data_IF_801442842542
#
_entry.id   IF_801442842542
#
_cell.length_a   1.000
_cell.length_b   1.000
_cell.length_c   1.000
_cell.angle_alpha   90.00
_cell.angle_beta   90.00
_cell.angle_gamma   90.00
#
_symmetry.space_group_name_H-M   'P 1'
#
loop_
_entity.id
_entity.type
_entity.pdbx_description
1 polymer ?
#
# COMPACT_ATOMS: atom_id res chain seq x y z
N UNK A 1 -49.38 2.44 23.70
CA UNK A 1 -48.47 3.51 22.97
C UNK A 1 -47.13 3.71 24.38
N UNK A 2 -45.99 3.02 23.90
CA UNK A 2 -44.39 3.85 24.40
C UNK A 2 -43.32 2.99 23.72
N UNK A 3 -42.08 3.29 23.40
CA UNK A 3 -41.25 2.87 22.20
C UNK A 3 -40.15 2.49 23.12
N UNK A 4 -39.19 0.91 23.02
CA UNK A 4 -37.91 0.56 23.92
C UNK A 4 -37.46 0.59 22.72
N UNK A 5 -36.00 0.98 22.96
CA UNK A 5 -34.94 1.57 22.17
C UNK A 5 -34.38 0.33 21.41
N UNK A 6 -34.30 -0.22 20.37
CA UNK A 6 -33.02 -0.71 19.41
C UNK A 6 -32.03 -0.38 19.49
N UNK A 7 -30.64 -0.98 20.54
CA UNK A 7 -29.77 -0.82 21.23
C UNK A 7 -28.61 -1.41 19.64
N UNK A 8 -27.87 -0.70 19.00
CA UNK A 8 -27.40 -1.33 17.95
C UNK A 8 -25.49 -1.07 18.45
N UNK A 9 -25.15 -2.54 18.75
CA UNK A 9 -23.73 -2.61 19.16
C UNK A 9 -22.90 -2.45 17.72
N UNK A 10 -22.79 -1.43 17.40
CA UNK A 10 -21.40 -1.38 16.57
C UNK A 10 -20.23 -1.18 17.12
N UNK A 11 -19.20 -2.72 16.73
CA UNK A 11 -18.18 -3.63 16.94
C UNK A 11 -17.26 -2.75 16.10
N UNK A 12 -16.74 -1.21 16.52
CA UNK A 12 -15.41 -0.77 16.25
C UNK A 12 -14.11 -1.69 16.04
N UNK A 13 -13.80 -2.74 15.15
CA UNK A 13 -12.48 -3.45 15.36
C UNK A 13 -11.72 -2.57 14.65
N UNK A 14 -11.16 -1.53 15.73
CA UNK A 14 -9.51 -1.06 15.30
C UNK A 14 -8.71 -2.00 15.02
N UNK A 15 -8.41 -1.78 13.67
CA UNK A 15 -7.02 -2.58 13.32
C UNK A 15 -5.53 -1.78 13.29
N UNK A 16 -5.26 -1.87 14.28
CA UNK A 16 -3.36 -1.68 14.57
C UNK A 16 -2.79 -2.04 13.25
N UNK A 17 -2.02 -1.23 12.22
CA UNK A 17 -1.30 -1.53 11.28
C UNK A 17 0.16 -0.64 11.96
N UNK A 18 1.55 -0.88 12.06
CA UNK A 18 2.64 -0.35 11.82
C UNK A 18 3.25 0.16 11.18
N UNK A 19 3.13 1.99 10.63
CA UNK A 19 3.57 2.50 9.81
C UNK A 19 5.38 2.55 9.85
N UNK A 20 5.90 1.72 9.19
CA UNK A 20 7.39 1.94 8.81
C UNK A 20 7.45 2.55 7.61
N UNK A 21 8.20 3.78 8.03
CA UNK A 21 8.34 4.87 7.08
C UNK A 21 10.06 4.95 7.62
N UNK A 22 11.24 4.69 6.47
CA UNK A 22 12.58 4.98 6.67
C UNK A 22 12.75 5.90 5.80
N UNK A 23 11.58 6.80 5.28
CA UNK A 23 12.27 8.11 3.89
C UNK A 23 10.62 9.13 3.83
N UNK A 24 11.21 9.70 3.12
CA UNK A 24 9.74 10.95 2.44
C UNK A 24 8.81 10.19 1.56
N UNK A 25 7.68 9.98 1.67
CA UNK A 25 6.84 9.52 0.52
C UNK A 25 5.77 10.44 0.90
N UNK A 26 5.57 10.80 -0.87
CA UNK A 26 4.19 12.08 -0.95
C UNK A 26 3.39 11.46 -2.36
N UNK A 27 2.20 12.01 -1.47
CA UNK A 27 1.31 11.19 -2.00
C UNK A 27 0.26 12.76 -2.33
N UNK A 28 0.04 12.38 -3.92
CA UNK A 28 0.07 13.65 -4.67
C UNK A 28 -1.63 13.40 -5.60
N UNK A 29 -2.30 14.41 -6.30
CA UNK A 29 -3.01 14.06 -7.66
C UNK A 29 -4.47 14.36 -7.56
N UNK A 30 -5.60 13.44 -7.76
CA UNK A 30 -6.89 13.57 -7.65
C UNK A 30 -7.66 12.75 -8.07
N UNK A 31 -8.96 12.89 -8.35
CA UNK A 31 -9.99 11.28 -9.06
C UNK A 31 -9.61 10.71 -9.91
N UNK A 32 -8.74 11.35 -10.97
CA UNK A 32 -8.50 10.49 -12.04
C UNK A 32 -6.83 9.78 -12.21
N UNK A 33 -5.85 10.44 -11.47
CA UNK A 33 -4.69 10.30 -11.36
C UNK A 33 -4.01 10.32 -9.67
N UNK A 34 -3.37 9.03 -9.68
CA UNK A 34 -3.07 9.25 -8.05
C UNK A 34 -1.10 8.90 -8.30
N UNK A 35 -0.23 10.11 -7.79
CA UNK A 35 0.76 9.78 -7.81
C UNK A 35 1.39 9.50 -6.25
N UNK A 36 2.78 8.84 -6.23
CA UNK A 36 3.27 8.23 -5.30
C UNK A 36 4.89 8.73 -4.95
N UNK A 37 5.18 9.47 -5.05
CA UNK A 37 6.30 10.35 -4.87
C UNK A 37 7.44 9.07 -3.98
N UNK A 38 8.30 8.89 -4.11
CA UNK A 38 9.46 8.15 -3.24
C UNK A 38 10.69 7.98 -4.36
N UNK A 39 12.00 8.31 -2.62
CA UNK A 39 13.20 8.13 -3.42
C UNK A 39 13.83 6.61 -3.66
N UNK A 40 13.01 5.84 -3.46
CA UNK A 40 13.12 4.38 -3.66
C UNK A 40 13.05 4.18 -4.96
N UNK A 41 14.52 3.62 -5.36
CA UNK A 41 15.40 3.52 -6.97
C UNK A 41 14.64 1.76 -7.78
N UNK A 42 14.67 1.02 -6.23
CA UNK A 42 14.13 -0.09 -6.70
C UNK A 42 12.68 -0.85 -6.85
N UNK A 43 11.56 0.14 -7.46
CA UNK A 43 10.59 0.03 -6.90
C UNK A 43 10.13 -1.10 -8.14
N UNK A 44 9.41 -1.72 -7.94
CA UNK A 44 8.84 -3.08 -9.10
C UNK A 44 7.42 -2.77 -8.82
N UNK A 45 6.50 -2.33 -7.67
CA UNK A 45 5.20 -2.04 -7.76
C UNK A 45 4.52 -1.16 -6.50
N UNK A 46 3.38 -0.47 -7.20
CA UNK A 46 2.65 -0.32 -5.96
C UNK A 46 1.34 -0.85 -6.20
N UNK A 47 1.10 -1.07 -4.67
CA UNK A 47 -0.62 -1.56 -4.34
C UNK A 47 -1.70 -0.28 -4.15
N UNK A 48 -2.25 0.23 -4.55
CA UNK A 48 -3.66 1.07 -4.06
C UNK A 48 -4.72 -0.19 -3.47
N UNK A 49 -5.08 -0.06 -1.87
CA UNK A 49 -6.26 -0.13 -1.79
C UNK A 49 -6.99 0.79 -1.34
N UNK A 50 -8.54 0.51 -1.28
CA UNK A 50 -9.49 1.69 -0.89
C UNK A 50 -11.04 1.35 -0.74
N UNK A 51 -11.91 2.33 -0.94
CA UNK A 51 -13.43 1.80 -0.70
C UNK A 51 -13.95 0.91 -1.52
N UNK A 52 -15.28 0.00 -1.57
CA UNK A 52 -16.17 -0.51 -2.23
C UNK A 52 -14.95 -1.61 -3.31
N UNK A 53 -14.13 -2.09 -1.77
CA UNK A 53 -13.67 -3.18 -2.60
C UNK A 53 -12.46 -2.38 -3.88
N UNK A 54 -12.52 -1.46 -3.98
CA UNK A 54 -11.05 -0.56 -4.83
C UNK A 54 -9.89 -1.68 -4.68
N UNK A 55 -9.37 -2.05 -5.51
CA UNK A 55 -7.82 -2.52 -5.63
C UNK A 55 -7.28 -2.48 -6.63
N UNK A 56 -6.21 -2.16 -6.79
CA UNK A 56 -5.25 -1.16 -7.39
C UNK A 56 -3.79 -2.03 -7.76
N UNK A 57 -3.07 -2.72 -8.85
CA UNK A 57 -1.74 -2.43 -8.95
C UNK A 57 -0.96 -2.14 -10.13
N UNK A 58 -0.10 -1.40 -9.78
CA UNK A 58 0.44 -0.74 -11.17
C UNK A 58 2.39 -0.69 -10.35
N UNK A 59 2.64 -0.82 -11.87
CA UNK A 59 4.18 -0.57 -11.84
C UNK A 59 4.89 0.75 -12.30
N UNK A 60 4.21 1.60 -12.40
CA UNK A 60 4.38 3.11 -12.32
C UNK A 60 4.04 3.78 -11.04
N UNK A 61 4.85 4.73 -10.84
CA UNK A 61 4.54 5.58 -9.61
C UNK A 61 3.19 6.93 -9.84
N UNK A 62 3.04 6.88 -11.25
CA UNK A 62 2.07 7.53 -11.61
C UNK A 62 0.69 6.72 -11.99
N UNK A 63 -0.07 6.84 -11.34
CA UNK A 63 -1.47 5.95 -11.23
C UNK A 63 -2.90 6.58 -11.69
N UNK A 64 -3.44 5.78 -12.92
CA UNK A 64 -4.40 5.83 -13.54
C UNK A 64 -5.73 5.03 -13.21
N UNK A 65 -6.92 5.59 -12.95
CA UNK A 65 -8.02 4.77 -12.45
C UNK A 65 -9.02 4.94 -14.06
N UNK A 66 -9.47 4.31 -14.78
CA UNK A 66 -10.25 4.43 -16.13
C UNK A 66 -11.25 4.96 -15.57
N UNK A 67 -12.22 4.26 -14.62
CA UNK A 67 -13.28 4.78 -13.51
C UNK A 67 -13.28 5.85 -12.94
N UNK A 68 -11.96 6.26 -12.46
CA UNK A 68 -11.69 7.40 -11.67
C UNK A 68 -11.32 6.85 -9.99
N UNK A 69 -10.67 6.93 -9.56
CA UNK A 69 -11.20 6.54 -7.72
C UNK A 69 -12.25 7.47 -7.29
N UNK A 70 -12.98 6.69 -6.70
CA UNK A 70 -13.79 7.01 -5.82
C UNK A 70 -13.64 8.01 -4.77
N UNK A 71 -14.47 8.93 -3.94
CA UNK A 71 -13.86 9.31 -2.59
C UNK A 71 -14.07 8.23 -1.29
N UNK A 72 -12.67 8.62 -0.79
CA UNK A 72 -12.51 8.13 0.37
C UNK A 72 -11.35 7.98 0.97
N UNK A 73 -10.95 6.79 2.37
CA UNK A 73 -9.76 6.45 2.07
C UNK A 73 -9.01 5.45 1.69
N UNK A 74 -7.67 5.39 1.75
CA UNK A 74 -6.69 4.70 0.76
C UNK A 74 -5.65 4.48 1.40
N UNK A 75 -5.54 3.18 1.33
CA UNK A 75 -3.98 2.53 1.71
C UNK A 75 -3.15 2.21 0.43
N UNK A 76 -1.71 2.23 0.93
CA UNK A 76 -0.97 2.50 -0.65
C UNK A 76 0.15 1.27 0.60
N UNK A 77 0.82 0.46 -0.75
CA UNK A 77 2.11 -0.11 -0.32
C UNK A 77 3.50 -0.56 -1.58
N UNK A 78 4.37 0.64 -1.37
CA UNK A 78 5.58 0.65 -2.46
C UNK A 78 6.44 -0.43 -2.66
N UNK A 79 6.26 -1.63 -3.32
CA UNK A 79 7.15 -2.43 -3.24
C UNK A 79 8.30 -2.74 -4.38
N UNK A 80 9.48 -2.93 -3.69
CA UNK A 80 10.69 -2.56 -4.25
C UNK A 80 11.28 -4.22 -4.07
N UNK A 81 12.58 -4.19 -5.30
CA UNK A 81 13.59 -4.85 -5.27
C UNK A 81 14.69 -4.74 -4.25
N UNK A 82 14.75 -5.65 -3.12
CA UNK A 82 15.95 -5.38 -2.03
C UNK A 82 17.32 -6.41 -2.20
N UNK A 83 17.15 -6.87 -3.39
CA UNK A 83 18.17 -7.93 -3.51
C UNK A 83 17.78 -8.88 -3.98
N UNK A 84 19.02 -9.86 -3.85
CA UNK A 84 18.95 -11.18 -4.28
C UNK A 84 18.59 -11.95 -3.17
N UNK A 85 18.06 -13.45 -3.06
CA UNK A 85 18.73 -14.11 -2.20
C UNK A 85 19.36 -15.03 -2.17
N UNK A 86 20.51 -15.25 -1.23
CA UNK A 86 21.52 -15.51 -0.77
C UNK A 86 21.47 -17.06 -0.89
N UNK A 87 20.17 -17.71 -0.45
CA UNK A 87 19.97 -18.50 0.29
C UNK A 87 19.88 -19.84 -0.96
N UNK A 88 21.31 -20.63 -1.23
CA UNK A 88 21.44 -21.49 -2.05
C UNK A 88 20.66 -22.81 -1.08
N UNK A 89 19.63 -23.18 -1.60
CA UNK A 89 18.46 -24.49 -0.95
C UNK A 89 19.62 -25.32 -1.45
N UNK A 90 20.72 -25.88 -1.04
CA UNK A 90 21.31 -27.20 -0.96
C UNK A 90 20.04 -28.30 -0.88
N UNK A 91 19.52 -28.67 -1.66
CA UNK A 91 18.80 -29.40 -1.64
C UNK A 91 19.49 -30.91 -1.39
N UNK A 92 19.61 -31.20 -0.15
CA UNK A 92 20.07 -32.67 0.47
C UNK A 92 19.86 -33.87 -0.34
N UNK A 93 18.38 -33.77 -0.99
CA UNK A 93 17.95 -34.94 -2.00
C UNK A 93 18.22 -34.27 -3.58
N UNK A 94 19.34 -34.15 -3.53
CA UNK A 94 19.61 -34.38 -5.46
C UNK A 94 19.12 -35.79 -6.18
N UNK A 95 18.19 -35.56 -6.30
CA UNK A 95 17.61 -36.61 -7.65
C UNK A 95 18.41 -37.03 -8.72
N UNK A 96 19.19 -36.29 -8.97
CA UNK A 96 20.14 -36.31 -9.97
C UNK A 96 19.55 -35.44 -11.39
N UNK A 97 19.17 -34.39 -10.92
CA UNK A 97 18.82 -32.97 -12.09
C UNK A 97 19.58 -31.63 -11.57
N UNK A 98 20.32 -30.82 -12.11
CA UNK A 98 21.49 -30.27 -12.03
C UNK A 98 21.01 -29.04 -11.03
N UNK A 99 21.14 -28.87 -9.95
CA UNK A 99 21.50 -28.14 -9.25
C UNK A 99 21.75 -26.15 -9.09
N UNK A 100 20.83 -26.04 -10.50
CA UNK A 100 21.30 -24.02 -10.46
C UNK A 100 20.16 -23.91 -10.49
N UNK A 101 19.60 -23.96 -8.95
CA UNK A 101 19.19 -23.09 -8.86
C UNK A 101 19.47 -21.62 -8.27
N UNK A 102 18.92 -20.86 -9.39
CA UNK A 102 19.03 -19.00 -9.58
C UNK A 102 18.57 -18.51 -8.27
N UNK A 103 19.45 -17.90 -7.73
CA UNK A 103 18.91 -16.94 -6.53
C UNK A 103 18.00 -16.22 -7.25
N UNK A 104 16.55 -15.57 -6.76
CA UNK A 104 15.17 -15.31 -6.86
C UNK A 104 15.77 -13.55 -6.28
N UNK A 105 14.77 -12.53 -7.18
CA UNK A 105 14.75 -11.05 -6.51
C UNK A 105 13.84 -11.08 -5.24
N UNK A 106 13.75 -10.85 -4.17
CA UNK A 106 13.54 -10.47 -3.24
C UNK A 106 12.46 -8.85 -3.10
N UNK A 107 11.48 -9.42 -2.96
CA UNK A 107 10.38 -8.09 -3.21
C UNK A 107 10.00 -7.82 -1.34
N UNK A 108 10.08 -6.77 -1.32
CA UNK A 108 9.62 -6.65 0.26
C UNK A 108 8.61 -4.73 -0.04
N UNK A 109 7.76 -4.76 0.89
CA UNK A 109 7.40 -3.68 1.13
C UNK A 109 8.42 -2.28 1.84
N UNK A 110 8.53 -1.70 0.97
CA UNK A 110 9.28 -0.30 1.72
C UNK A 110 9.21 0.70 2.24
N UNK A 111 7.94 1.44 1.52
CA UNK A 111 6.84 2.27 2.38
C UNK A 111 5.56 1.79 1.67
N UNK A 112 4.38 1.42 3.19
CA UNK A 112 3.19 2.07 3.09
C UNK A 112 2.54 3.57 3.82
N UNK A 113 1.50 3.70 3.55
CA UNK A 113 0.64 4.44 4.16
C UNK A 113 -0.92 4.82 3.36
N UNK A 114 -1.21 5.62 3.99
CA UNK A 114 -2.74 6.10 4.06
C UNK A 114 -2.96 7.31 3.29
N UNK A 115 -3.84 8.04 2.90
CA UNK A 115 -4.39 8.51 1.49
C UNK A 115 -5.55 9.00 1.95
N UNK A 116 -6.35 9.99 1.60
CA UNK A 116 -8.12 10.33 1.02
C UNK A 116 -8.12 11.11 -0.02
N UNK A 117 -9.01 10.92 -0.78
CA UNK A 117 -9.34 11.43 -1.87
C UNK A 117 -11.01 12.01 -1.06
N UNK A 118 -10.75 13.22 -1.48
CA UNK A 118 -11.91 14.05 -0.93
C UNK A 118 -12.27 15.20 -2.08
N UNK A 119 -13.60 14.89 -2.46
CA UNK A 119 -13.85 16.17 -3.69
C UNK A 119 -13.50 16.16 -5.03
N UNK A 120 -12.67 14.60 -5.08
CA UNK A 120 -12.41 14.95 -6.11
C UNK A 120 -10.41 14.83 -6.52
N UNK A 121 -10.05 15.86 -5.30
CA UNK A 121 -8.93 16.06 -4.69
C UNK A 121 -8.20 15.19 -3.73
N UNK A 122 -6.87 14.53 -4.23
CA UNK A 122 -6.24 13.85 -3.08
C UNK A 122 -5.58 14.59 -1.76
N UNK A 123 -6.11 14.27 -0.64
CA UNK A 123 -5.71 14.80 0.42
C UNK A 123 -4.84 13.82 1.62
N UNK A 124 -3.47 14.13 1.79
CA UNK A 124 -2.19 13.80 2.47
C UNK A 124 -2.63 14.67 3.83
N UNK A 125 -2.63 13.98 4.78
CA UNK A 125 -2.64 14.69 6.16
C UNK A 125 -1.14 15.15 6.19
N UNK A 126 -1.18 16.33 5.64
CA UNK A 126 0.09 17.47 5.96
C UNK A 126 -0.05 17.49 8.23
N UNK A 127 0.87 17.28 8.57
CA UNK A 127 0.70 17.20 10.29
C UNK A 127 0.20 19.29 10.53
N UNK A 128 -1.27 19.18 11.06
CA UNK A 128 -1.46 20.43 11.49
C UNK A 128 -0.40 20.74 12.50
N UNK A 129 0.53 21.95 12.44
CA UNK A 129 0.93 22.24 13.15
C UNK A 129 0.20 22.61 14.29
N UNK A 130 0.66 21.99 15.86
CA UNK A 130 -0.16 22.47 16.40
C UNK A 130 0.14 24.21 17.26
N UNK A 131 -0.95 25.50 17.37
CA UNK A 131 -0.23 26.23 17.19
C UNK A 131 -1.03 26.62 18.76
N UNK A 132 0.21 26.72 19.74
CA UNK A 132 0.28 27.29 20.88
C UNK A 132 0.06 28.77 20.78
#
# INVERSE_FOLDING_TARGET
MMPSLTQSLLFASSLLFASISLGETIVSGDSDTVTIDTDESSVEFVRISGPHNFNLRSESLVISSDRGFPDGQYSFEVNANIGSSTEETKSQFNNGRNEAQTPGDRIAVVYSGEFIIANGNVVTAKDKKSRD
#
